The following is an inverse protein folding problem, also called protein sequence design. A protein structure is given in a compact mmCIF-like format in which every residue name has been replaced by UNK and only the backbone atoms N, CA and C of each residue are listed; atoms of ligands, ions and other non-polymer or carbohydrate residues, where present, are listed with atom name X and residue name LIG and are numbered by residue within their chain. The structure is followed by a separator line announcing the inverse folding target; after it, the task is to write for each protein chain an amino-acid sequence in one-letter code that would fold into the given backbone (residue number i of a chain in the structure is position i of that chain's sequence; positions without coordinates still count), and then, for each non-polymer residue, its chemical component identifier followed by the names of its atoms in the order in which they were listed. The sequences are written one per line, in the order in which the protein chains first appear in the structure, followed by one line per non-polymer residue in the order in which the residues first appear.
data_IF_938108731905
#
_entry.id   IF_938108731905
#
_cell.length_a   1.000
_cell.length_b   1.000
_cell.length_c   1.000
_cell.angle_alpha   90.00
_cell.angle_beta   90.00
_cell.angle_gamma   90.00
#
_symmetry.space_group_name_H-M   'P 1'
#
loop_
_entity.id
_entity.type
_entity.pdbx_description
1 polymer ?
#
# COMPACT_ATOMS: atom_id res chain seq x y z
N UNK A 1 8.40 -23.34 -0.79
CA UNK A 1 6.76 -22.69 -0.51
C UNK A 1 6.97 -21.42 -1.59
N UNK A 2 6.91 -21.94 -2.64
CA UNK A 2 6.58 -21.53 -3.99
C UNK A 2 5.44 -20.50 -4.68
N UNK A 3 5.74 -19.23 -5.39
CA UNK A 3 5.18 -18.28 -6.58
C UNK A 3 3.54 -18.15 -5.75
N UNK A 4 3.21 -17.32 -4.87
CA UNK A 4 1.49 -16.48 -4.77
C UNK A 4 1.66 -15.15 -4.24
N UNK A 5 2.58 -14.57 -4.89
CA UNK A 5 2.83 -12.68 -4.10
C UNK A 5 3.09 -12.20 -5.47
N UNK A 6 3.19 -12.70 -6.84
CA UNK A 6 3.43 -11.76 -7.59
C UNK A 6 2.46 -11.25 -8.20
N UNK A 7 1.22 -11.25 -7.72
CA UNK A 7 -0.09 -10.79 -7.81
C UNK A 7 -0.27 -9.46 -6.94
N UNK A 8 -0.43 -8.86 -7.68
CA UNK A 8 0.17 -6.99 -6.90
C UNK A 8 -1.25 -7.08 -5.36
N UNK A 9 -1.12 -5.90 -4.89
CA UNK A 9 -1.70 -5.57 -3.80
C UNK A 9 -2.97 -5.51 -4.22
N UNK A 10 -4.20 -5.52 -3.80
CA UNK A 10 -5.42 -5.01 -4.40
C UNK A 10 -5.95 -3.32 -5.02
N UNK A 11 -4.96 -2.72 -3.96
CA UNK A 11 -4.90 -1.68 -3.59
C UNK A 11 -3.95 -0.76 -4.67
N UNK A 12 -2.82 -1.29 -5.36
CA UNK A 12 -2.03 -0.54 -6.06
C UNK A 12 -0.72 -0.54 -5.50
N UNK A 13 -0.47 -0.70 -4.39
CA UNK A 13 0.91 -0.28 -3.62
C UNK A 13 2.44 -0.51 -4.60
N UNK A 14 2.05 -2.25 -5.12
CA UNK A 14 3.43 -1.75 -5.81
C UNK A 14 3.83 -0.76 -7.24
N UNK A 15 3.08 -0.46 -7.47
CA UNK A 15 3.32 0.54 -8.55
C UNK A 15 3.69 1.99 -8.09
N UNK A 16 2.87 2.33 -6.83
CA UNK A 16 3.45 3.78 -5.92
C UNK A 16 4.99 2.91 -5.36
N UNK A 17 5.37 1.95 -4.96
CA UNK A 17 6.96 1.26 -4.18
C UNK A 17 7.60 1.77 -5.49
N UNK A 18 7.46 0.94 -6.77
CA UNK A 18 8.30 1.17 -7.73
C UNK A 18 8.39 2.40 -8.27
N UNK A 19 7.64 3.66 -8.19
CA UNK A 19 7.48 4.73 -8.74
C UNK A 19 8.68 5.26 -7.68
N UNK A 20 8.57 5.31 -5.95
CA UNK A 20 8.80 5.90 -5.39
C UNK A 20 10.58 5.68 -5.18
N UNK A 21 10.98 4.17 -5.44
CA UNK A 21 11.78 3.47 -5.71
C UNK A 21 12.65 3.99 -7.13
N UNK A 22 11.94 4.40 -8.04
CA UNK A 22 12.77 4.85 -9.16
C UNK A 22 13.10 6.42 -9.03
N UNK A 23 11.96 7.04 -7.89
CA UNK A 23 12.56 8.62 -7.56
C UNK A 23 13.70 8.86 -7.14
N UNK A 24 14.09 8.19 -6.01
CA UNK A 24 15.00 7.69 -5.10
C UNK A 24 16.16 7.29 -5.48
N UNK A 25 16.15 6.73 -6.49
CA UNK A 25 17.41 6.01 -7.55
C UNK A 25 17.29 7.05 -8.72
N UNK A 26 17.14 8.52 -8.86
CA UNK A 26 16.78 9.28 -9.66
C UNK A 26 16.75 8.50 -11.00
N UNK A 27 16.18 7.48 -11.05
CA UNK A 27 15.77 6.75 -12.65
C UNK A 27 16.58 5.36 -12.80
N UNK A 28 17.66 5.20 -11.66
CA UNK A 28 18.76 4.07 -12.67
C UNK A 28 17.65 2.91 -11.71
N UNK A 29 17.57 1.81 -12.82
CA UNK A 29 16.77 0.79 -12.66
C UNK A 29 17.36 -0.18 -12.36
N UNK A 30 18.92 -0.27 -12.24
CA UNK A 30 19.58 -1.55 -11.92
C UNK A 30 19.66 -2.34 -10.53
N UNK A 31 19.60 -1.48 -9.40
CA UNK A 31 19.38 -1.49 -8.29
C UNK A 31 17.53 -2.28 -8.22
N UNK A 32 16.46 -1.68 -8.80
CA UNK A 32 15.29 -2.39 -8.31
C UNK A 32 15.03 -3.51 -9.11
N UNK A 33 15.74 -3.58 -10.61
CA UNK A 33 15.44 -4.39 -10.93
C UNK A 33 16.29 -5.92 -10.34
N UNK A 34 17.16 -5.95 -9.31
CA UNK A 34 18.42 -6.69 -8.55
C UNK A 34 17.53 -7.10 -7.41
N UNK A 35 16.86 -5.95 -6.62
CA UNK A 35 16.05 -6.18 -5.16
C UNK A 35 14.41 -6.15 -5.72
N UNK A 36 14.51 -7.70 -4.76
CA UNK A 36 12.74 -7.71 -4.58
C UNK A 36 12.28 -6.60 -3.64
N UNK A 37 11.02 -6.60 -4.23
CA UNK A 37 10.05 -5.24 -4.02
C UNK A 37 10.37 -5.40 -2.06
N UNK A 38 9.62 -6.74 -1.37
CA UNK A 38 9.93 -6.52 -0.43
C UNK A 38 10.88 -6.07 0.65
N UNK A 39 12.14 -5.95 -0.09
CA UNK A 39 13.08 -6.33 0.50
C UNK A 39 13.70 -4.38 -0.01
N UNK A 40 12.71 -3.55 -0.81
CA UNK A 40 13.19 -2.51 -0.96
C UNK A 40 12.06 -1.69 -0.14
N UNK A 41 10.93 -2.10 0.06
CA UNK A 41 9.62 -1.41 1.09
C UNK A 41 9.17 -2.18 1.36
N UNK A 42 9.92 -3.00 2.81
CA UNK A 42 9.58 -3.99 3.68
C UNK A 42 7.87 -3.46 4.63
N UNK A 43 7.15 -4.43 4.94
CA UNK A 43 5.83 -4.52 5.45
C UNK A 43 5.98 -4.20 7.01
N UNK A 44 5.34 -2.87 7.35
CA UNK A 44 5.67 -2.79 8.68
C UNK A 44 4.78 -3.66 9.76
N UNK A 45 3.88 -4.52 9.43
CA UNK A 45 3.08 -5.98 9.95
C UNK A 45 3.30 -6.90 9.52
N UNK A 46 4.31 -6.95 9.05
CA UNK A 46 5.21 -8.40 8.83
C UNK A 46 6.64 -8.52 10.00
N UNK A 47 6.54 -9.69 10.80
CA UNK A 47 7.62 -9.65 11.51
C UNK A 47 8.93 -9.44 10.92
N UNK A 48 9.29 -9.93 9.86
CA UNK A 48 10.42 -10.58 9.04
C UNK A 48 10.72 -8.48 8.60
N UNK A 49 10.02 -8.03 8.41
CA UNK A 49 9.92 -6.04 7.67
C UNK A 49 10.13 -5.27 8.94
N UNK A 50 9.28 -5.37 10.02
CA UNK A 50 9.79 -5.15 10.90
C UNK A 50 11.24 -5.01 11.46
N UNK A 51 11.68 -6.54 11.62
CA UNK A 51 13.02 -6.63 12.08
C UNK A 51 13.99 -6.10 11.22
N UNK A 52 13.72 -5.78 10.03
CA UNK A 52 14.65 -5.32 8.88
C UNK A 52 14.67 -3.53 9.01
N UNK A 53 13.22 -3.31 9.26
CA UNK A 53 12.95 -1.76 9.22
C UNK A 53 13.81 -0.89 10.39
N UNK A 54 13.85 -1.94 11.80
CA UNK A 54 14.48 -1.36 13.09
C UNK A 54 15.98 -1.61 13.38
N UNK A 55 16.42 -2.34 12.48
CA UNK A 55 17.93 -2.67 12.12
C UNK A 55 18.52 -1.67 10.89
N UNK A 56 18.18 -1.19 10.15
CA UNK A 56 18.11 -0.84 8.98
C UNK A 56 18.76 0.96 9.11
N UNK A 57 19.79 1.16 8.95
CA UNK A 57 20.87 2.56 8.93
C UNK A 57 20.01 3.27 7.99
N UNK A 58 20.12 4.72 8.14
CA UNK A 58 19.73 5.84 7.05
C UNK A 58 18.19 6.24 6.24
N UNK A 59 18.12 6.91 5.37
CA UNK A 59 16.78 6.77 4.89
C UNK A 59 15.85 5.52 4.59
N UNK A 60 15.02 5.26 5.12
CA UNK A 60 13.68 3.95 5.02
C UNK A 60 12.88 4.16 4.27
N UNK A 61 12.62 3.02 3.35
CA UNK A 61 10.86 3.40 2.51
C UNK A 61 10.59 2.31 3.14
N UNK A 62 9.42 2.61 3.68
CA UNK A 62 8.21 1.20 4.72
C UNK A 62 7.27 1.45 4.24
N UNK A 63 6.33 0.17 4.01
CA UNK A 63 4.92 -0.06 3.21
C UNK A 63 4.48 -0.47 4.73
N UNK A 64 3.05 -0.04 4.62
CA UNK A 64 2.01 -0.88 5.32
C UNK A 64 0.69 -0.47 5.10
N UNK A 65 -0.08 -1.32 5.12
CA UNK A 65 -1.44 -1.61 5.00
C UNK A 65 -2.75 -0.98 6.54
N UNK A 66 -1.87 -0.92 7.42
CA UNK A 66 -2.57 -0.63 8.61
C UNK A 66 -3.24 0.82 8.79
N UNK A 67 -4.37 0.73 9.54
CA UNK A 67 -5.18 1.93 9.80
C UNK A 67 -4.53 2.78 10.36
N UNK A 68 -4.93 3.88 10.60
CA UNK A 68 -3.83 5.48 11.01
C UNK A 68 -3.81 5.29 12.43
N UNK A 69 -4.64 4.99 13.38
CA UNK A 69 -5.05 4.82 14.77
C UNK A 69 -4.16 3.61 15.51
N UNK A 70 -3.21 2.69 14.35
CA UNK A 70 -2.25 1.69 15.12
C UNK A 70 -1.09 2.39 14.85
N UNK A 71 -0.72 3.43 14.38
CA UNK A 71 0.29 3.97 14.36
C UNK A 71 0.87 4.94 15.72
N UNK A 72 2.15 4.75 16.13
CA UNK A 72 2.58 6.00 17.13
C UNK A 72 2.52 7.25 16.58
N UNK A 73 2.35 8.00 17.71
CA UNK A 73 1.60 9.08 17.93
C UNK A 73 3.05 9.84 17.02
N UNK A 74 4.22 9.71 17.77
CA UNK A 74 5.38 10.15 17.37
C UNK A 74 5.67 10.17 15.70
N UNK A 75 5.14 9.69 14.64
CA UNK A 75 4.95 9.43 13.34
C UNK A 75 4.39 10.85 13.12
N UNK A 76 2.94 11.43 13.28
CA UNK A 76 2.76 12.56 12.74
C UNK A 76 3.58 13.61 13.41
N UNK A 77 4.03 13.39 14.45
CA UNK A 77 5.06 15.05 15.17
C UNK A 77 6.40 14.30 14.21
N UNK A 78 7.02 13.58 13.74
CA UNK A 78 8.27 13.42 12.88
C UNK A 78 8.28 14.43 11.51
N UNK A 79 9.26 14.69 10.96
CA UNK A 79 9.37 14.99 9.75
C UNK A 79 9.23 13.90 8.52
N UNK A 80 8.86 12.39 8.96
CA UNK A 80 8.87 11.27 7.80
C UNK A 80 7.31 12.16 7.38
N UNK A 81 7.74 11.92 5.45
CA UNK A 81 6.85 12.48 4.75
C UNK A 81 5.68 10.83 4.45
N UNK A 82 4.48 10.93 4.08
CA UNK A 82 3.71 9.98 4.50
C UNK A 82 2.89 10.12 2.50
N UNK A 83 3.06 8.90 2.00
CA UNK A 83 2.13 8.64 0.79
C UNK A 83 1.07 7.69 0.71
N UNK A 84 -0.05 8.23 1.00
CA UNK A 84 -1.47 7.48 0.91
C UNK A 84 -2.02 7.70 -0.80
N UNK A 85 -1.92 6.16 -0.70
CA UNK A 85 -2.76 6.07 -2.31
C UNK A 85 -4.39 5.29 -1.67
N UNK A 86 -5.82 5.95 -2.52
CA UNK A 86 -6.81 5.39 -2.10
C UNK A 86 -7.44 4.94 -3.58
N UNK A 87 -8.10 4.39 -3.82
CA UNK A 87 -8.86 3.49 -5.05
C UNK A 87 -10.41 3.44 -5.12
N UNK A 88 -11.25 3.05 -5.99
CA UNK A 88 -12.39 2.85 -5.91
C UNK A 88 -12.64 1.93 -4.67
N UNK A 89 -13.79 2.26 -3.68
CA UNK A 89 -14.20 1.36 -3.11
C UNK A 89 -14.71 -0.47 -3.94
N UNK A 90 -15.09 -0.25 -5.21
CA UNK A 90 -16.06 -1.34 -5.33
C UNK A 90 -14.86 -1.93 -6.53
N UNK A 91 -13.78 -1.77 -6.65
CA UNK A 91 -12.21 -2.05 -7.49
C UNK A 91 -11.71 -2.79 -6.55
N UNK A 92 -11.48 -2.17 -5.08
CA UNK A 92 -11.13 -2.29 -4.14
C UNK A 92 -11.65 -4.14 -3.28
N UNK A 93 -12.99 -3.79 -3.46
CA UNK A 93 -13.63 -5.41 -3.24
C UNK A 93 -13.77 -6.35 -4.23
N UNK A 94 -13.52 -6.00 -5.55
CA UNK A 94 -13.11 -7.21 -6.70
C UNK A 94 -12.02 -7.61 -6.22
N UNK A 95 -10.74 -6.77 -6.57
CA UNK A 95 -9.63 -7.06 -6.44
C UNK A 95 -9.01 -8.03 -5.03
N UNK A 96 -9.49 -7.51 -4.30
CA UNK A 96 -9.25 -7.95 -2.86
C UNK A 96 -10.19 -9.33 -2.58
N UNK A 97 -11.38 -9.85 -3.08
CA UNK A 97 -12.27 -10.85 -3.27
C UNK A 97 -11.30 -12.16 -4.08
N UNK A 98 -10.32 -11.66 -5.20
CA UNK A 98 -9.65 -12.58 -6.03
C UNK A 98 -8.59 -12.81 -5.55
N UNK A 99 -8.12 -11.40 -4.77
CA UNK A 99 -6.51 -11.55 -4.04
C UNK A 99 -6.86 -12.76 -2.54
N UNK A 100 -7.20 -12.26 -1.76
CA UNK A 100 -7.45 -12.94 -0.59
C UNK A 100 -8.47 -14.73 -1.03
N UNK A 101 -9.43 -15.16 -2.05
CA UNK A 101 -9.21 -16.43 -2.85
C UNK A 101 -8.35 -17.30 -2.76
N UNK A 102 -7.12 -16.51 -3.07
CA UNK A 102 -6.38 -17.13 -3.82
C UNK A 102 -4.73 -17.35 -2.46
N UNK A 103 -5.25 -16.77 -1.80
CA UNK A 103 -3.94 -16.80 -1.14
C UNK A 103 -4.51 -17.57 0.57
N UNK A 104 -3.93 -18.28 1.08
CA UNK A 104 -3.90 -18.57 2.62
C UNK A 104 -3.54 -18.15 3.51
N UNK A 105 -3.91 -16.34 3.43
CA UNK A 105 -3.99 -15.94 4.63
C UNK A 105 -4.65 -15.28 5.27
N UNK A 106 -6.24 -15.23 4.92
CA UNK A 106 -7.47 -15.14 5.43
C UNK A 106 -8.33 -16.68 4.81
N UNK A 107 -9.71 -16.76 5.62
CA UNK A 107 -10.38 -17.44 5.88
C UNK A 107 -10.66 -17.13 4.27
N UNK A 108 -10.69 -18.42 2.78
CA UNK A 108 -11.37 -17.98 2.00
C UNK A 108 -12.90 -17.64 2.14
N UNK A 109 -13.18 -16.92 1.35
CA UNK A 109 -15.57 -16.16 1.29
C UNK A 109 -16.00 -17.15 0.82
N UNK A 110 -15.68 -17.77 -0.52
CA UNK A 110 -16.42 -19.11 -1.22
C UNK A 110 -16.73 -18.42 -2.34
N UNK A 111 -17.36 -17.14 -1.94
CA UNK A 111 -18.54 -16.48 -3.25
C UNK A 111 -18.19 -14.58 -2.73
N UNK A 112 -18.39 -14.05 -4.02
CA UNK A 112 -18.06 -12.72 -3.89
C UNK A 112 -19.59 -12.16 -3.20
N UNK A 113 -20.68 -12.29 -2.71
CA UNK A 113 -21.67 -11.92 -2.13
C UNK A 113 -21.30 -12.06 -0.51
N UNK A 114 -20.51 -13.25 -0.39
CA UNK A 114 -19.79 -13.85 0.98
C UNK A 114 -18.81 -12.67 1.45
N UNK A 115 -18.24 -12.18 0.77
CA UNK A 115 -17.16 -11.62 0.83
C UNK A 115 -17.27 -9.94 0.43
N UNK A 116 -18.45 -9.51 0.00
CA UNK A 116 -19.16 -8.45 -0.30
C UNK A 116 -20.09 -7.76 0.85
N UNK A 117 -20.33 -8.70 1.84
CA UNK A 117 -20.96 -8.49 3.17
C UNK A 117 -19.66 -8.43 3.99
N UNK A 118 -18.74 -8.98 4.16
CA UNK A 118 -17.60 -9.02 4.93
C UNK A 118 -16.96 -7.28 4.78
N UNK A 119 -17.39 -7.06 3.59
CA UNK A 119 -16.28 -6.31 3.29
C UNK A 119 -17.69 -4.43 3.74
N UNK A 120 -18.74 -4.81 3.57
CA UNK A 120 -19.13 -3.80 4.45
C UNK A 120 -19.19 -3.29 5.56
N UNK A 121 -19.61 -5.20 6.16
CA UNK A 121 -19.35 -4.60 7.80
C UNK A 121 -18.06 -4.54 8.88
N UNK A 122 -16.46 -4.39 7.63
CA UNK A 122 -15.34 -4.51 8.07
C UNK A 122 -14.94 -5.81 8.44
N UNK A 123 -15.17 -6.60 8.46
CA UNK A 123 -14.62 -8.37 8.75
C UNK A 123 -13.84 -8.53 7.94
N UNK A 124 -12.67 -7.79 7.30
CA UNK A 124 -11.90 -7.84 6.67
C UNK A 124 -10.40 -7.77 7.05
N UNK A 125 -9.14 -8.34 6.38
CA UNK A 125 -8.06 -7.95 6.72
C UNK A 125 -7.91 -6.47 6.90
N UNK A 126 -7.03 -5.31 7.82
CA UNK A 126 -6.79 -4.38 7.52
C UNK A 126 -8.23 -3.21 7.67
N UNK A 127 -9.78 -4.39 7.98
CA UNK A 127 -10.64 -3.30 8.86
C UNK A 127 -11.45 -2.84 7.97
N UNK A 128 -12.62 -1.57 8.16
CA UNK A 128 -13.41 -1.49 7.43
C UNK A 128 -13.11 -0.11 6.26
N UNK A 129 -13.21 -0.53 5.30
CA UNK A 129 -12.35 0.13 4.27
C UNK A 129 -13.00 2.15 4.45
N UNK A 130 -14.13 2.24 4.86
CA UNK A 130 -14.81 3.45 5.13
C UNK A 130 -14.53 4.63 6.65
N UNK A 131 -13.46 3.71 7.51
CA UNK A 131 -13.02 4.03 8.27
C UNK A 131 -11.51 4.41 7.82
N UNK A 132 -10.98 2.98 7.52
CA UNK A 132 -9.46 3.51 6.84
C UNK A 132 -9.00 4.59 6.17
N UNK A 133 -10.19 4.42 5.30
CA UNK A 133 -9.76 5.66 4.18
C UNK A 133 -10.17 7.14 4.98
N UNK A 134 -11.21 6.95 5.90
CA UNK A 134 -11.73 8.56 6.92
C UNK A 134 -10.01 8.97 7.79
N UNK A 135 -10.10 7.58 8.40
CA UNK A 135 -8.89 8.22 9.17
C UNK A 135 -7.48 8.70 8.67
N UNK A 136 -6.82 8.22 7.12
CA UNK A 136 -6.05 8.36 6.45
C UNK A 136 -6.27 10.23 5.79
N UNK A 137 -7.49 9.87 4.98
CA UNK A 137 -7.81 11.97 4.86
C UNK A 137 -8.04 12.87 6.21
N UNK A 138 -8.13 12.66 7.20
CA UNK A 138 -7.77 13.68 8.39
C UNK A 138 -6.30 14.34 7.66
N UNK A 139 -5.57 13.62 7.61
CA UNK A 139 -3.79 14.05 7.58
C UNK A 139 -4.00 14.66 5.91
N UNK A 140 -4.69 15.21 4.82
CA UNK A 140 -5.08 15.52 3.68
C UNK A 140 -4.26 16.94 3.62
N UNK A 141 -4.19 17.97 4.79
CA UNK A 141 -3.89 19.26 5.31
C UNK A 141 -2.58 19.30 5.63
N UNK A 142 -1.96 17.91 5.93
CA UNK A 142 -0.48 18.22 6.56
C UNK A 142 0.64 18.34 5.20
N UNK A 143 1.17 19.00 5.69
CA UNK A 143 2.53 19.52 4.97
C UNK A 143 3.43 17.85 3.91
N UNK A 144 3.30 17.01 5.32
CA UNK A 144 4.31 15.37 4.97
C UNK A 144 3.29 14.70 4.46
N UNK A 145 2.33 14.64 4.23
CA UNK A 145 1.45 13.95 3.47
C UNK A 145 1.15 14.33 2.29
N UNK A 146 0.66 13.27 0.97
CA UNK A 146 0.45 12.88 -0.03
C UNK A 146 -0.61 12.02 -0.51
N UNK A 147 -2.12 12.71 -0.62
CA UNK A 147 -2.92 12.05 -1.18
C UNK A 147 -3.05 11.54 -2.90
N UNK A 148 -3.11 10.33 -3.10
CA UNK A 148 -3.25 10.09 -4.46
C UNK A 148 -4.00 8.87 -4.97
N UNK A 149 -4.61 9.65 -5.83
CA UNK A 149 -6.02 8.20 -6.45
C UNK A 149 -5.18 7.19 -7.56
N UNK A 150 -5.61 5.72 -7.18
CA UNK A 150 -5.40 4.80 -8.05
C UNK A 150 -5.60 5.10 -9.84
N UNK A 151 -6.34 5.99 -9.92
CA UNK A 151 -7.32 5.88 -11.13
C UNK A 151 -6.35 6.77 -11.93
N UNK A 152 -6.16 7.79 -10.81
CA UNK A 152 -5.04 8.54 -12.06
C UNK A 152 -4.23 8.27 -12.32
N UNK A 153 -3.23 7.43 -11.17
CA UNK A 153 -2.09 6.63 -11.89
C UNK A 153 -2.27 5.82 -12.95
N UNK A 154 -3.28 5.06 -13.17
CA UNK A 154 -3.44 4.42 -14.41
C UNK A 154 -3.55 5.23 -15.74
N UNK A 155 -3.99 5.96 -15.67
CA UNK A 155 -4.53 6.86 -16.59
C UNK A 155 -2.57 7.62 -16.98
N UNK A 156 -1.39 8.27 -16.17
CA UNK A 156 -0.49 8.50 -16.36
C UNK A 156 0.12 7.70 -17.35
N UNK A 157 -0.08 6.28 -16.89
CA UNK A 157 0.51 4.86 -17.69
C UNK A 157 0.27 5.30 -19.61
N UNK A 158 -0.89 5.77 -19.60
CA UNK A 158 -1.17 5.20 -20.83
C UNK A 158 -1.31 6.79 -21.73
N UNK A 159 -0.88 7.55 -20.92
CA UNK A 159 -0.60 8.80 -21.80
C UNK A 159 0.68 9.66 -20.77
N UNK A 160 1.88 10.26 -21.57
CA UNK A 160 2.65 10.61 -21.69
C UNK A 160 2.89 11.83 -20.70
N UNK A 161 2.53 11.57 -19.62
CA UNK A 161 2.06 12.79 -17.80
C UNK A 161 3.24 12.27 -16.93
N UNK A 162 3.87 14.23 -16.78
CA UNK A 162 4.71 14.47 -15.99
C UNK A 162 4.26 14.31 -14.55
N UNK A 163 4.76 13.69 -13.53
CA UNK A 163 4.16 13.51 -12.33
C UNK A 163 5.04 14.94 -11.69
N UNK A 164 4.53 15.56 -11.23
CA UNK A 164 5.04 16.72 -10.50
C UNK A 164 4.97 16.85 -9.12
N UNK A 165 5.89 16.01 -8.86
CA UNK A 165 6.27 16.09 -7.29
C UNK A 165 6.20 17.95 -6.96
N UNK A 166 5.46 18.27 -6.07
CA UNK A 166 5.74 19.65 -5.29
C UNK A 166 6.82 19.10 -4.25
#
# INVERSE_FOLDING_TARGET
MEKTEEEGDPIGMTWLVEIVCLIQKKGDTKWIQSVPIWDRSPWLENESGYFELVNKEGPRLMTSHLPIHLFHKSLFSSKTKIIYIFRNPRDILVSGYFFWSKTNLMKNPGSLETYFEWFLKGNVPYGSWFEHIRGWLSMREEKNFLLLCYDDFKKVQLGTGRIILQ
#
